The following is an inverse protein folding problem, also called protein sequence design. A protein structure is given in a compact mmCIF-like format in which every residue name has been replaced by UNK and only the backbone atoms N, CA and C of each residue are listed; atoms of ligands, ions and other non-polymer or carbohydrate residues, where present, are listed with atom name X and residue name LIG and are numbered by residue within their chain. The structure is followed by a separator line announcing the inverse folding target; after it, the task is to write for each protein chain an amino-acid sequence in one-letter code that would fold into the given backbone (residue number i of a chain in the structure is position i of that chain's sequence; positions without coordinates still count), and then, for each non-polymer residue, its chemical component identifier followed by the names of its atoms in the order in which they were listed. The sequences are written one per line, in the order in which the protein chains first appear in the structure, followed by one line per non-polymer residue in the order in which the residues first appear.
data_IF_422549495492
#
_entry.id   IF_422549495492
#
_cell.length_a   1.000
_cell.length_b   1.000
_cell.length_c   1.000
_cell.angle_alpha   90.00
_cell.angle_beta   90.00
_cell.angle_gamma   90.00
#
_symmetry.space_group_name_H-M   'P 1'
#
loop_
_entity.id
_entity.type
_entity.pdbx_description
1 polymer ?
#
# COMPACT_ATOMS: atom_id res chain seq x y z
N UNK A 1 5.73 0.38 -11.53
CA UNK A 1 5.65 -1.25 -10.46
C UNK A 1 6.43 -0.93 -9.57
N UNK A 2 7.80 -1.26 -10.24
CA UNK A 2 9.28 -1.47 -9.38
C UNK A 2 9.52 -0.73 -8.19
N UNK A 3 9.81 0.48 -8.84
CA UNK A 3 9.93 1.51 -7.36
C UNK A 3 8.60 1.66 -6.28
N UNK A 4 7.53 1.62 -6.60
CA UNK A 4 6.64 1.90 -5.96
C UNK A 4 6.42 0.85 -5.05
N UNK A 5 6.48 -0.41 -5.82
CA UNK A 5 6.51 -1.94 -4.55
C UNK A 5 6.71 -1.78 -3.47
N UNK A 6 8.64 -1.72 -3.98
CA UNK A 6 9.56 -1.43 -2.78
C UNK A 6 9.18 -0.07 -1.70
N UNK A 7 8.70 0.81 -2.25
CA UNK A 7 8.44 1.64 -1.58
C UNK A 7 6.88 1.72 -0.42
N UNK A 8 6.07 0.74 -0.72
CA UNK A 8 5.01 1.24 -0.40
C UNK A 8 5.23 -0.19 0.29
N UNK A 9 5.22 -1.57 -0.23
CA UNK A 9 4.77 -2.58 0.39
C UNK A 9 5.80 -3.46 0.86
N UNK A 10 6.79 -3.40 0.29
CA UNK A 10 8.38 -4.09 1.08
C UNK A 10 8.90 -3.53 1.99
N UNK A 11 8.13 -2.88 2.93
CA UNK A 11 8.59 -2.29 4.33
C UNK A 11 8.14 -3.30 5.11
N UNK A 12 9.21 -2.86 6.51
CA UNK A 12 8.74 -4.22 7.15
C UNK A 12 7.80 -4.25 8.00
N UNK A 13 7.39 -2.96 8.51
CA UNK A 13 5.89 -2.57 9.09
C UNK A 13 4.72 -2.63 7.85
N UNK A 14 4.96 -2.71 6.63
CA UNK A 14 3.62 -3.06 6.13
C UNK A 14 3.91 -4.33 4.86
N UNK A 15 4.95 -5.22 5.63
CA UNK A 15 4.72 -6.71 4.88
C UNK A 15 4.02 -7.34 5.35
N UNK A 16 3.39 -8.63 4.02
CA UNK A 16 4.01 -8.66 2.94
C UNK A 16 2.97 -7.63 1.84
N UNK A 17 2.09 -7.21 2.21
CA UNK A 17 1.26 -5.86 1.14
C UNK A 17 0.70 -4.95 2.37
N UNK A 18 1.21 -3.42 1.68
CA UNK A 18 0.45 -2.58 3.08
C UNK A 18 -1.16 -2.57 1.90
N UNK A 19 -2.14 -2.43 2.77
CA UNK A 19 -3.42 -2.70 2.46
C UNK A 19 -4.31 -1.68 2.65
N UNK A 20 -3.53 -0.14 2.97
CA UNK A 20 -4.17 1.23 3.45
C UNK A 20 -5.37 1.29 2.19
N UNK A 21 -4.11 1.37 0.70
CA UNK A 21 -4.78 1.41 -0.61
C UNK A 21 -6.80 0.99 -0.92
N UNK A 22 -6.48 -0.19 -0.21
CA UNK A 22 -7.64 -0.97 0.08
C UNK A 22 -8.80 -0.75 0.97
N UNK A 23 -8.63 -0.50 1.92
CA UNK A 23 -8.80 -0.59 3.02
C UNK A 23 -9.70 0.64 2.98
N UNK A 24 -8.61 1.73 3.16
CA UNK A 24 -8.95 3.22 3.50
C UNK A 24 -8.79 3.50 4.40
N UNK A 25 -7.97 2.19 5.45
CA UNK A 25 -8.05 2.48 7.06
C UNK A 25 -6.98 2.43 7.22
N UNK A 26 -6.11 3.17 7.90
CA UNK A 26 -4.57 2.91 8.52
C UNK A 26 -4.40 3.22 10.50
N UNK A 27 -4.10 2.55 10.60
CA UNK A 27 -3.64 2.46 11.77
C UNK A 27 -2.80 3.52 12.35
N UNK A 28 -3.70 4.27 13.68
CA UNK A 28 -3.10 5.50 14.32
C UNK A 28 -1.81 5.77 14.87
N UNK A 29 -1.63 4.96 14.68
CA UNK A 29 0.24 5.41 15.71
C UNK A 29 0.96 4.81 14.58
N UNK A 30 1.02 4.67 13.70
CA UNK A 30 2.10 4.65 12.03
C UNK A 30 1.18 5.41 11.54
N UNK A 31 0.22 6.18 11.51
CA UNK A 31 -0.27 7.78 11.03
C UNK A 31 0.24 8.53 11.98
N UNK A 32 0.36 8.34 13.05
CA UNK A 32 1.28 9.72 13.99
C UNK A 32 2.36 9.67 13.13
N UNK A 33 3.53 8.22 12.90
CA UNK A 33 4.83 7.78 13.32
C UNK A 33 5.05 8.54 11.46
N UNK A 34 4.23 7.86 10.76
CA UNK A 34 5.07 8.63 9.61
C UNK A 34 4.22 9.39 8.62
N UNK A 35 3.59 10.48 9.12
CA UNK A 35 2.56 11.32 9.19
C UNK A 35 2.38 12.28 10.36
N UNK A 36 3.48 12.88 10.73
CA UNK A 36 3.19 13.16 12.04
C UNK A 36 2.56 15.02 12.08
N UNK A 37 2.82 15.47 11.01
CA UNK A 37 2.40 16.95 10.19
C UNK A 37 1.02 16.60 10.47
N UNK A 38 0.59 15.23 9.73
CA UNK A 38 -0.81 15.52 9.16
C UNK A 38 -1.68 15.67 10.65
N UNK A 39 -1.28 14.33 11.42
CA UNK A 39 -1.53 13.94 12.77
C UNK A 39 -2.21 15.23 13.45
N UNK A 40 -0.88 15.89 13.74
CA UNK A 40 -0.96 17.27 14.20
C UNK A 40 -1.84 18.43 14.03
N UNK A 41 -1.94 18.76 12.49
CA UNK A 41 -3.34 19.51 11.82
C UNK A 41 -4.81 19.17 11.93
N UNK A 42 -4.59 17.80 12.32
CA UNK A 42 -6.29 16.97 12.38
C UNK A 42 -6.52 16.98 14.00
N UNK A 43 -5.29 17.07 14.60
CA UNK A 43 -5.58 17.50 16.18
C UNK A 43 -5.79 18.85 16.89
N UNK A 44 -5.05 19.92 15.62
CA UNK A 44 -5.45 21.30 16.36
C UNK A 44 -6.58 21.67 15.73
N UNK A 45 -6.83 21.20 14.42
CA UNK A 45 -8.31 21.36 13.84
C UNK A 45 -9.41 21.08 14.81
N UNK A 46 -9.49 20.03 15.37
CA UNK A 46 -10.31 19.02 16.39
C UNK A 46 -11.08 18.42 15.20
N UNK A 47 -10.79 18.23 14.27
CA UNK A 47 -11.20 16.99 13.43
C UNK A 47 -10.67 15.45 13.36
N UNK A 48 -10.02 15.58 14.46
CA UNK A 48 -8.75 14.00 14.34
C UNK A 48 -10.27 12.87 14.63
N UNK A 49 -10.75 13.07 15.70
CA UNK A 49 -12.49 12.21 16.13
C UNK A 49 -12.92 11.60 14.87
N UNK A 50 -13.62 12.82 14.07
CA UNK A 50 -13.94 12.34 13.17
C UNK A 50 -13.73 11.75 11.90
N UNK A 51 -12.34 11.24 12.19
CA UNK A 51 -11.68 9.78 11.14
C UNK A 51 -11.40 8.51 11.59
N UNK A 52 -11.92 8.83 13.81
CA UNK A 52 -11.42 7.62 14.20
C UNK A 52 -12.59 6.62 13.65
N UNK A 53 -12.16 5.56 13.23
CA UNK A 53 -12.96 4.26 12.83
C UNK A 53 -12.43 2.37 13.46
N UNK A 54 -13.53 2.10 13.83
CA UNK A 54 -12.84 0.40 14.12
C UNK A 54 -11.96 -0.08 12.67
N UNK A 55 -11.32 -0.81 13.04
CA UNK A 55 -10.36 -1.42 12.06
C UNK A 55 -11.16 -2.42 11.43
N UNK A 56 -10.84 -2.79 9.77
CA UNK A 56 -11.44 -3.22 8.92
C UNK A 56 -11.89 -4.61 9.41
N UNK A 57 -13.09 -5.06 9.50
CA UNK A 57 -13.65 -6.58 9.11
C UNK A 57 -12.21 -7.51 8.41
N UNK A 58 -12.33 -8.48 9.06
CA UNK A 58 -11.09 -9.80 8.81
C UNK A 58 -11.84 -10.27 7.41
N UNK A 59 -12.39 -10.46 6.95
CA UNK A 59 -13.25 -10.53 5.62
C UNK A 59 -12.72 -9.46 4.98
N UNK A 60 -12.86 -8.33 5.25
CA UNK A 60 -12.31 -7.38 4.31
C UNK A 60 -10.58 -7.35 4.21
N UNK A 61 -10.29 -7.44 5.16
CA UNK A 61 -8.53 -7.64 5.12
C UNK A 61 -8.16 -8.72 4.03
N UNK A 62 -9.14 -9.86 4.25
CA UNK A 62 -8.49 -10.78 3.74
C UNK A 62 -8.76 -11.00 2.31
N UNK A 63 -10.13 -9.91 1.53
CA UNK A 63 -10.18 -9.67 0.25
C UNK A 63 -9.33 -8.56 -0.16
N UNK A 64 -8.28 -7.87 0.53
CA UNK A 64 -7.52 -6.92 0.23
C UNK A 64 -6.56 -7.84 -0.05
N UNK A 65 -5.91 -8.54 1.00
CA UNK A 65 -4.75 -9.46 0.51
C UNK A 65 -4.93 -10.28 -0.74
N UNK A 66 -5.74 -10.74 -1.08
CA UNK A 66 -6.03 -11.21 -2.46
C UNK A 66 -6.01 -10.71 -3.25
N UNK A 67 -6.65 -9.38 -3.81
CA UNK A 67 -6.37 -8.18 -4.65
C UNK A 67 -5.46 -8.03 -4.76
N UNK A 68 -4.37 -7.70 -3.84
CA UNK A 68 -3.53 -7.34 -3.33
C UNK A 68 -2.02 -8.13 -4.09
N UNK A 69 -2.17 -9.42 -3.91
CA UNK A 69 -1.52 -11.03 -4.37
C UNK A 69 -1.46 -10.63 -5.89
N UNK A 70 -2.74 -10.36 -6.00
CA UNK A 70 -3.26 -10.55 -7.68
C UNK A 70 -2.79 -9.60 -8.75
N UNK A 71 -2.55 -8.18 -8.09
CA UNK A 71 -2.16 -7.20 -8.37
C UNK A 71 -0.67 -7.30 -8.56
N UNK A 72 -0.28 -7.73 -7.64
CA UNK A 72 1.61 -8.55 -7.45
C UNK A 72 1.78 -9.47 -8.66
N UNK A 73 1.02 -10.22 -8.44
CA UNK A 73 1.37 -11.29 -9.40
C UNK A 73 1.08 -10.88 -11.35
N UNK A 74 0.50 -9.84 -11.60
CA UNK A 74 0.23 -9.35 -12.77
C UNK A 74 1.36 -7.97 -13.05
N UNK A 75 1.86 -7.66 -11.90
CA UNK A 75 2.67 -6.35 -11.99
C UNK A 75 3.97 -7.40 -12.06
N UNK A 76 4.79 -8.65 -12.03
CA UNK A 76 5.51 -9.02 -11.87
C UNK A 76 6.10 -9.92 -13.38
N UNK A 77 4.16 -10.55 -13.89
CA UNK A 77 4.13 -10.85 -14.97
C UNK A 77 4.93 -9.75 -16.20
N UNK A 78 4.06 -8.91 -16.22
CA UNK A 78 4.20 -7.56 -17.01
C UNK A 78 6.11 -7.22 -17.35
N UNK A 79 6.59 -7.13 -15.39
CA UNK A 79 7.73 -6.90 -15.48
C UNK A 79 8.46 -7.82 -16.68
N UNK A 80 7.98 -9.59 -16.63
CA UNK A 80 9.19 -11.02 -17.08
C UNK A 80 8.64 -10.77 -18.29
N UNK A 81 7.71 -9.72 -18.88
CA UNK A 81 7.31 -9.67 -20.77
C UNK A 81 7.85 -8.57 -21.32
N UNK A 82 8.20 -7.41 -20.02
CA UNK A 82 9.09 -6.25 -20.53
C UNK A 82 10.48 -6.62 -20.94
N UNK A 83 11.06 -7.41 -20.16
CA UNK A 83 12.68 -8.09 -19.78
C UNK A 83 12.57 -8.82 -20.82
N UNK A 84 12.01 -9.73 -21.50
CA UNK A 84 11.90 -10.76 -22.53
C UNK A 84 11.71 -10.10 -23.67
N UNK A 85 11.02 -8.64 -23.61
CA UNK A 85 10.81 -7.80 -24.40
C UNK A 85 12.52 -7.02 -25.04
N UNK A 86 13.32 -6.89 -23.84
CA UNK A 86 14.35 -6.28 -24.05
C UNK A 86 15.13 -6.88 -24.33
N UNK A 87 15.51 -8.43 -24.30
CA UNK A 87 16.58 -9.32 -24.68
C UNK A 87 16.12 -9.62 -25.95
N UNK A 88 15.01 -10.11 -26.83
CA UNK A 88 14.84 -9.66 -27.65
C UNK A 88 14.64 -8.89 -29.24
N UNK A 89 14.92 -7.56 -28.61
CA UNK A 89 15.05 -6.17 -29.38
C UNK A 89 16.10 -5.12 -28.91
N UNK A 90 16.33 -5.66 -27.74
CA UNK A 90 17.17 -4.48 -27.45
C UNK A 90 16.32 -2.86 -26.87
N UNK A 91 17.27 -2.26 -26.92
CA UNK A 91 16.75 -1.04 -25.95
C UNK A 91 16.16 0.24 -27.70
N UNK A 92 16.27 -0.40 -28.89
CA UNK A 92 15.33 0.69 -29.71
C UNK A 92 14.41 -0.28 -30.75
#
# INVERSE_FOLDING_TARGET
FVVHFFNNHFRPSKFPLDRVMFTGRWDLEEFKEERPEHYKRLKESGELEKYLEAPPSKEFETVSYALGFTLLGFGLFLLVLVIIGFFHRGLV
#
